data_IF_044184974861
#
_entry.id   IF_044184974861
#
_cell.length_a   1.000
_cell.length_b   1.000
_cell.length_c   1.000
_cell.angle_alpha   90.00
_cell.angle_beta   90.00
_cell.angle_gamma   90.00
#
_symmetry.space_group_name_H-M   'P 1'
#
loop_
_entity.id
_entity.type
_entity.pdbx_description
1 polymer ?
#
# COMPACT_ATOMS: atom_id res chain seq x y z
N UNK A 1 -24.33 -60.07 -65.45
CA UNK A 1 -24.12 -58.90 -65.67
C UNK A 1 -23.94 -58.43 -63.99
N UNK A 2 -23.14 -57.56 -63.73
CA UNK A 2 -22.82 -56.53 -62.81
C UNK A 2 -21.50 -56.13 -62.13
N UNK A 3 -21.69 -54.53 -63.11
CA UNK A 3 -20.40 -54.12 -62.60
C UNK A 3 -20.80 -52.98 -61.55
N UNK A 4 -19.38 -53.20 -60.60
CA UNK A 4 -19.49 -52.46 -59.11
C UNK A 4 -18.59 -51.19 -59.25
N UNK A 5 -19.23 -50.07 -59.04
CA UNK A 5 -18.90 -49.06 -59.47
C UNK A 5 -18.26 -48.45 -57.45
N UNK A 6 -16.97 -48.65 -58.06
CA UNK A 6 -16.30 -47.55 -56.46
C UNK A 6 -16.14 -46.01 -56.71
N UNK A 7 -17.02 -45.71 -55.50
CA UNK A 7 -17.35 -44.17 -55.69
C UNK A 7 -15.94 -44.04 -54.64
N UNK A 8 -15.20 -42.95 -54.80
CA UNK A 8 -13.63 -42.85 -53.72
C UNK A 8 -14.76 -41.10 -53.35
N UNK A 9 -15.00 -41.06 -51.76
CA UNK A 9 -15.28 -39.97 -51.17
C UNK A 9 -14.04 -39.07 -50.85
N UNK A 10 -13.76 -37.97 -51.40
CA UNK A 10 -12.66 -37.13 -51.38
C UNK A 10 -12.62 -36.34 -50.00
N UNK A 11 -12.54 -36.77 -49.30
CA UNK A 11 -12.72 -35.94 -47.52
C UNK A 11 -11.78 -34.61 -47.67
N UNK A 12 -12.21 -33.15 -47.90
CA UNK A 12 -10.91 -31.88 -48.08
C UNK A 12 -11.48 -31.56 -46.12
N UNK A 13 -10.46 -32.05 -45.35
CA UNK A 13 -10.60 -31.90 -44.21
C UNK A 13 -9.65 -30.04 -44.07
N UNK A 14 -11.02 -29.19 -44.09
CA UNK A 14 -10.57 -28.03 -43.72
C UNK A 14 -10.22 -27.65 -41.94
N UNK A 15 -9.09 -27.82 -41.71
CA UNK A 15 -8.66 -27.04 -40.32
C UNK A 15 -8.55 -26.01 -40.23
N UNK A 16 -9.73 -25.31 -39.33
CA UNK A 16 -10.10 -24.54 -39.11
C UNK A 16 -9.22 -24.07 -37.57
N UNK A 17 -7.91 -23.32 -38.22
CA UNK A 17 -7.33 -22.64 -37.04
C UNK A 17 -8.08 -21.60 -36.45
N UNK A 18 -8.63 -21.73 -34.94
CA UNK A 18 -9.21 -20.99 -34.19
C UNK A 18 -7.85 -20.02 -34.11
N UNK A 19 -8.42 -18.55 -33.90
CA UNK A 19 -7.48 -17.54 -33.54
C UNK A 19 -7.41 -17.43 -32.54
N UNK A 20 -6.09 -17.54 -31.69
CA UNK A 20 -5.34 -17.60 -30.65
C UNK A 20 -5.88 -16.35 -29.97
N UNK A 21 -6.74 -15.98 -29.39
CA UNK A 21 -7.34 -14.71 -28.65
C UNK A 21 -6.65 -14.40 -27.47
N UNK A 22 -6.06 -13.09 -27.93
CA UNK A 22 -4.90 -12.24 -27.24
C UNK A 22 -6.12 -12.08 -26.20
N UNK A 23 -5.28 -12.46 -24.65
CA UNK A 23 -6.10 -11.83 -23.48
C UNK A 23 -6.32 -10.53 -23.61
N UNK A 24 -7.25 -10.14 -23.29
CA UNK A 24 -7.84 -8.25 -23.61
C UNK A 24 -6.69 -8.12 -22.10
N UNK A 25 -5.92 -6.82 -22.57
CA UNK A 25 -5.15 -6.24 -21.42
C UNK A 25 -5.44 -6.35 -20.30
N UNK A 26 -5.37 -6.27 -18.79
CA UNK A 26 -5.93 -5.81 -17.43
C UNK A 26 -5.09 -5.00 -16.93
N UNK A 27 -5.97 -3.83 -16.20
CA UNK A 27 -5.45 -3.10 -15.14
C UNK A 27 -5.10 -3.24 -13.76
N UNK A 28 -3.89 -2.83 -13.50
CA UNK A 28 -3.15 -3.73 -12.31
C UNK A 28 -2.84 -2.63 -11.41
N UNK A 29 -3.12 -2.55 -10.15
CA UNK A 29 -2.56 -2.11 -9.40
C UNK A 29 -0.97 -1.76 -9.02
N UNK A 30 -0.63 -0.60 -9.46
CA UNK A 30 1.05 -1.00 -9.51
C UNK A 30 2.00 -0.31 -7.80
N UNK A 31 1.25 0.87 -7.68
CA UNK A 31 1.22 1.77 -6.09
C UNK A 31 0.07 1.98 -5.63
N UNK A 32 0.17 2.10 -4.16
CA UNK A 32 -0.98 2.36 -3.16
C UNK A 32 -0.64 3.87 -2.04
N UNK A 33 -1.71 4.44 -2.17
CA UNK A 33 -1.61 5.10 -0.56
C UNK A 33 -3.37 5.32 -0.36
N UNK A 34 -3.22 4.65 1.44
CA UNK A 34 -4.54 4.77 1.93
C UNK A 34 -5.44 6.12 2.01
N UNK A 35 -6.94 6.10 1.54
CA UNK A 35 -7.48 7.43 1.97
C UNK A 35 -7.54 7.63 3.26
N UNK A 36 -7.02 8.78 3.90
CA UNK A 36 -7.25 9.00 5.08
C UNK A 36 -8.01 10.33 5.59
N UNK A 37 -8.47 10.69 6.84
CA UNK A 37 -9.08 11.55 6.72
C UNK A 37 -8.00 12.76 7.62
N UNK A 38 -8.63 14.41 7.15
CA UNK A 38 -7.65 15.30 7.49
C UNK A 38 -6.99 14.75 9.67
N UNK A 39 -5.67 14.94 9.13
CA UNK A 39 -5.03 14.38 10.61
C UNK A 39 -5.44 15.50 11.47
N UNK A 40 -5.57 16.71 11.35
CA UNK A 40 -5.30 18.21 12.37
C UNK A 40 -4.60 18.12 12.89
N UNK A 41 -3.22 18.22 12.15
CA UNK A 41 -1.46 18.28 12.34
C UNK A 41 -1.07 19.57 12.50
N UNK A 42 -1.98 20.53 11.47
CA UNK A 42 -1.77 21.77 12.13
C UNK A 42 -2.88 22.43 12.82
N UNK A 43 -2.35 24.17 13.03
CA UNK A 43 -3.32 24.34 13.91
C UNK A 43 -4.51 25.07 13.57
N UNK A 44 -5.81 25.38 13.91
CA UNK A 44 -6.94 25.76 13.93
C UNK A 44 -6.61 26.93 12.77
N UNK A 45 -5.33 28.36 12.83
CA UNK A 45 -4.89 29.24 12.13
C UNK A 45 -4.23 29.09 11.15
N UNK A 46 -3.33 27.42 11.10
CA UNK A 46 -2.60 27.31 10.49
C UNK A 46 -2.80 25.54 9.70
N UNK A 47 -3.97 25.43 9.06
CA UNK A 47 -4.05 24.24 8.63
C UNK A 47 -2.88 23.32 7.95
N UNK A 48 -2.58 22.33 8.00
CA UNK A 48 -1.50 21.94 6.95
C UNK A 48 -2.84 21.74 5.70
N UNK A 49 -2.26 22.12 4.39
CA UNK A 49 -3.05 22.15 3.16
C UNK A 49 -2.30 22.70 1.95
N UNK A 50 -2.53 22.15 0.73
CA UNK A 50 -1.89 23.30 -0.56
C UNK A 50 -2.79 23.89 -0.79
N UNK A 51 -2.23 25.31 -1.10
CA UNK A 51 -2.37 26.68 -1.54
C UNK A 51 -2.19 27.34 -2.00
N UNK A 52 -2.44 27.32 -3.86
CA UNK A 52 -1.31 28.20 -4.54
C UNK A 52 -0.34 27.71 -4.59
N UNK A 53 -0.19 26.09 -4.97
CA UNK A 53 1.61 25.34 -4.71
C UNK A 53 0.94 24.34 -5.67
N UNK A 54 2.72 24.60 -6.52
CA UNK A 54 2.79 22.76 -7.33
C UNK A 54 3.61 21.91 -6.43
N UNK A 55 2.51 20.47 -6.23
CA UNK A 55 3.24 19.33 -5.53
C UNK A 55 3.57 18.56 -6.33
N UNK A 56 4.95 17.72 -6.16
CA UNK A 56 5.36 16.84 -7.21
C UNK A 56 5.23 15.68 -5.67
N UNK A 57 5.43 14.33 -6.01
CA UNK A 57 5.06 13.17 -5.48
C UNK A 57 5.89 12.39 -6.72
N UNK A 58 7.17 11.60 -5.98
CA UNK A 58 7.70 10.54 -6.50
C UNK A 58 7.17 9.22 -6.05
N UNK A 59 6.93 8.20 -7.12
CA UNK A 59 6.44 7.02 -6.51
C UNK A 59 6.98 5.91 -7.51
N UNK A 60 7.36 4.85 -6.78
CA UNK A 60 8.09 3.51 -6.87
C UNK A 60 6.72 2.52 -7.57
N UNK A 61 6.55 2.48 -8.71
CA UNK A 61 5.71 1.34 -9.00
C UNK A 61 6.05 -0.04 -9.05
N UNK A 62 5.20 -0.98 -8.33
CA UNK A 62 5.94 -2.57 -8.19
C UNK A 62 5.30 -3.10 -9.35
N UNK A 63 4.74 -2.65 -10.57
CA UNK A 63 4.73 -3.71 -11.78
C UNK A 63 4.64 -2.88 -12.97
N UNK A 64 5.74 -4.32 -13.66
CA UNK A 64 5.68 -3.00 -15.24
C UNK A 64 4.73 -3.19 -15.96
N UNK A 65 4.34 -2.06 -17.03
CA UNK A 65 3.15 -1.94 -17.99
C UNK A 65 3.66 -0.95 -18.99
N UNK A 66 2.73 -0.90 -19.89
CA UNK A 66 2.35 0.02 -21.20
C UNK A 66 1.82 1.33 -20.79
N UNK A 67 0.75 1.37 -20.01
CA UNK A 67 -0.12 2.68 -19.59
C UNK A 67 -0.39 2.74 -18.37
N UNK A 68 -0.45 4.16 -18.54
CA UNK A 68 -0.84 3.79 -16.80
C UNK A 68 -1.99 4.84 -16.54
N UNK A 69 -3.09 4.62 -15.27
CA UNK A 69 -4.13 5.71 -14.87
C UNK A 69 -3.89 5.94 -13.19
N UNK A 70 -3.89 7.51 -12.80
CA UNK A 70 -4.10 7.93 -11.43
C UNK A 70 -5.39 7.60 -10.79
N UNK A 71 -4.92 7.77 -9.70
CA UNK A 71 -6.76 7.56 -9.19
C UNK A 71 -6.32 8.63 -8.18
N UNK A 72 -7.71 9.78 -8.38
CA UNK A 72 -7.09 10.84 -7.47
C UNK A 72 -8.55 10.88 -6.68
N UNK A 73 -8.00 10.76 -4.99
CA UNK A 73 -9.10 10.38 -4.72
C UNK A 73 -9.10 11.68 -3.51
N UNK A 74 -10.67 11.92 -3.22
CA UNK A 74 -10.97 12.95 -2.23
C UNK A 74 -12.60 12.11 -1.43
N UNK A 75 -12.21 10.38 -1.47
CA UNK A 75 -13.01 9.95 -0.50
C UNK A 75 -13.23 10.28 0.99
N UNK A 76 -11.98 10.50 1.53
CA UNK A 76 -12.41 10.84 3.16
C UNK A 76 -12.58 12.50 3.39
N UNK A 77 -12.67 13.39 1.92
CA UNK A 77 -12.18 14.74 2.26
C UNK A 77 -13.57 15.23 2.52
N UNK A 78 -13.65 17.17 2.86
CA UNK A 78 -15.06 17.30 3.42
C UNK A 78 -15.58 18.41 2.20
N UNK A 79 -14.86 19.06 1.62
CA UNK A 79 -14.73 20.00 0.83
C UNK A 79 -14.69 19.08 -1.21
N UNK A 80 -15.25 19.85 -1.83
CA UNK A 80 -14.63 19.42 -3.17
C UNK A 80 -13.13 19.77 -3.52
N UNK A 81 -12.39 19.09 -4.22
CA UNK A 81 -11.44 18.64 -4.34
C UNK A 81 -11.18 19.25 -5.87
N UNK A 82 -10.07 20.33 -6.16
CA UNK A 82 -9.84 20.89 -7.13
C UNK A 82 -8.26 20.80 -7.29
N UNK A 83 -7.95 20.22 -8.70
CA UNK A 83 -6.94 20.29 -9.09
C UNK A 83 -6.32 20.40 -10.73
N UNK A 84 -5.46 21.28 -10.95
CA UNK A 84 -4.76 21.55 -12.10
C UNK A 84 -3.86 20.79 -12.93
N UNK A 85 -3.53 21.05 -14.10
CA UNK A 85 -1.50 20.74 -14.85
C UNK A 85 -1.29 19.55 -13.97
N UNK A 86 -2.39 18.73 -13.98
CA UNK A 86 -1.41 17.07 -13.68
C UNK A 86 -0.63 16.59 -14.58
N UNK A 87 0.43 16.40 -14.27
CA UNK A 87 1.67 16.01 -15.38
C UNK A 87 2.27 14.52 -14.43
N UNK A 88 2.40 13.42 -15.47
CA UNK A 88 3.40 12.27 -15.07
C UNK A 88 4.60 12.24 -15.90
N UNK A 89 5.73 12.19 -15.45
CA UNK A 89 6.81 11.88 -16.11
C UNK A 89 7.39 10.57 -15.68
N UNK A 90 8.49 9.85 -16.34
CA UNK A 90 9.39 8.57 -15.50
C UNK A 90 10.63 9.98 -14.73
N UNK A 91 10.70 9.78 -13.68
CA UNK A 91 11.53 10.34 -12.85
C UNK A 91 12.91 10.79 -13.18
N UNK A 92 13.40 9.47 -13.94
CA UNK A 92 14.92 10.29 -14.48
C UNK A 92 15.09 11.14 -15.57
N UNK A 93 13.72 11.87 -15.91
CA UNK A 93 13.66 12.68 -16.51
C UNK A 93 13.95 12.48 -18.07
N UNK A 94 14.10 11.37 -18.55
CA UNK A 94 14.70 11.15 -19.96
C UNK A 94 13.13 11.52 -21.21
N UNK A 95 12.17 11.09 -20.19
CA UNK A 95 11.14 11.36 -21.16
C UNK A 95 10.06 12.77 -20.73
N UNK A 96 9.66 12.97 -21.97
CA UNK A 96 8.76 14.14 -21.90
C UNK A 96 7.61 14.06 -20.75
N UNK A 97 7.15 15.04 -20.02
CA UNK A 97 5.68 15.02 -18.81
C UNK A 97 4.63 14.75 -19.79
N UNK A 98 4.00 13.45 -19.47
CA UNK A 98 2.07 13.44 -20.20
C UNK A 98 1.31 14.02 -19.68
N UNK A 99 0.56 15.17 -20.04
CA UNK A 99 -0.61 16.08 -19.13
C UNK A 99 -1.54 14.69 -18.61
N UNK A 100 -2.15 14.78 -17.52
CA UNK A 100 -3.23 14.16 -17.18
C UNK A 100 -4.65 14.16 -16.98
N UNK A 101 -5.53 13.67 -17.91
CA UNK A 101 -6.89 14.12 -17.98
C UNK A 101 -7.55 13.27 -17.49
N UNK A 102 -9.06 13.67 -17.07
CA UNK A 102 -10.18 13.11 -16.62
C UNK A 102 -11.26 13.39 -17.81
N UNK A 103 -11.69 12.83 -18.50
CA UNK A 103 -12.52 12.58 -19.72
C UNK A 103 -11.67 13.78 -20.82
N UNK A 104 -10.64 13.73 -21.14
CA UNK A 104 -9.97 14.98 -21.66
C UNK A 104 -10.13 16.22 -20.88
N UNK A 105 -10.36 16.59 -19.64
CA UNK A 105 -10.16 17.64 -18.52
C UNK A 105 -9.29 17.43 -18.18
N UNK A 106 -8.53 18.69 -18.05
CA UNK A 106 -7.48 19.16 -17.38
C UNK A 106 -7.32 19.48 -16.29
N UNK A 107 -8.23 20.43 -16.02
CA UNK A 107 -8.83 20.81 -14.77
C UNK A 107 -10.15 20.17 -14.06
N UNK A 108 -9.49 19.53 -12.82
CA UNK A 108 -10.32 18.42 -12.25
C UNK A 108 -10.84 18.43 -11.06
N UNK A 109 -12.73 18.67 -10.93
CA UNK A 109 -12.92 18.40 -9.67
C UNK A 109 -13.46 17.41 -9.10
N UNK A 110 -12.71 16.52 -8.36
CA UNK A 110 -13.76 15.34 -7.48
C UNK A 110 -14.10 15.58 -6.18
N UNK A 111 -15.57 15.10 -6.66
CA UNK A 111 -16.55 15.41 -5.24
C UNK A 111 -16.19 14.64 -3.72
N UNK A 112 -16.81 15.30 -3.17
CA UNK A 112 -16.62 14.95 -1.93
C UNK A 112 -17.13 13.31 -1.63
N UNK A 113 -16.36 12.61 -0.70
CA UNK A 113 -16.60 11.07 -0.39
C UNK A 113 -16.48 10.36 -2.31
N UNK A 114 -15.62 10.67 -3.27
CA UNK A 114 -15.22 10.32 -4.11
C UNK A 114 -14.00 10.11 -4.53
N UNK A 115 -13.71 9.50 -5.56
CA UNK A 115 -12.57 9.46 -6.65
C UNK A 115 -12.53 9.00 -7.91
N UNK A 116 -11.47 9.66 -8.65
CA UNK A 116 -11.64 9.73 -9.99
C UNK A 116 -10.36 8.84 -10.58
N UNK A 117 -10.45 8.42 -11.94
CA UNK A 117 -9.51 7.57 -12.51
C UNK A 117 -9.23 8.45 -13.55
N UNK A 118 -7.74 9.02 -14.12
CA UNK A 118 -7.59 9.45 -15.26
C UNK A 118 -8.10 8.77 -16.36
N UNK A 119 -7.66 9.44 -17.59
CA UNK A 119 -7.51 8.57 -18.94
C UNK A 119 -6.47 8.37 -18.82
N UNK A 120 -5.98 6.94 -19.88
CA UNK A 120 -5.16 5.77 -19.97
C UNK A 120 -4.02 6.67 -20.49
N UNK A 121 -2.77 7.03 -19.95
CA UNK A 121 -1.37 7.32 -20.37
C UNK A 121 -0.61 6.66 -20.65
N UNK A 122 0.06 6.87 -21.91
CA UNK A 122 0.76 5.82 -23.17
C UNK A 122 2.50 6.38 -22.29
N UNK A 123 2.64 5.58 -21.38
CA UNK A 123 4.05 5.31 -20.01
C UNK A 123 4.16 3.99 -20.02
N UNK A 124 5.07 3.98 -20.38
CA UNK A 124 6.05 2.28 -20.50
C UNK A 124 6.88 2.43 -19.22
N UNK A 125 6.62 1.79 -18.66
CA UNK A 125 7.25 1.39 -16.84
C UNK A 125 7.83 -0.07 -16.72
N UNK A 126 8.61 0.14 -16.42
CA UNK A 126 9.73 -1.27 -15.64
C UNK A 126 8.86 -1.02 -14.27
N UNK A 127 8.72 -3.01 -13.76
CA UNK A 127 8.82 -3.01 -12.14
C UNK A 127 9.81 -2.17 -11.44
N UNK A 128 9.71 -1.22 -10.38
CA UNK A 128 10.30 -1.05 -9.16
C UNK A 128 10.71 0.16 -10.07
N UNK A 129 10.53 0.74 -10.97
CA UNK A 129 10.70 2.14 -11.81
C UNK A 129 10.29 3.37 -10.93
N UNK A 130 10.28 4.65 -11.08
CA UNK A 130 9.97 5.51 -10.52
C UNK A 130 9.19 6.33 -11.58
N UNK A 131 8.29 7.14 -11.06
CA UNK A 131 7.58 8.27 -11.99
C UNK A 131 7.22 9.49 -10.74
N UNK A 132 7.48 10.57 -11.47
CA UNK A 132 7.23 11.71 -10.71
C UNK A 132 5.71 12.31 -11.36
N UNK A 133 4.98 12.50 -10.26
CA UNK A 133 3.73 13.24 -10.65
C UNK A 133 3.85 14.60 -10.35
N UNK A 134 3.12 15.66 -10.88
CA UNK A 134 2.99 16.82 -10.48
C UNK A 134 1.78 17.42 -10.80
N UNK A 135 1.01 18.46 -9.48
CA UNK A 135 0.26 18.74 -10.03
C UNK A 135 0.19 20.53 -9.15
N UNK A 136 -0.87 21.14 -9.41
CA UNK A 136 -1.19 22.37 -9.21
C UNK A 136 -2.07 22.41 -8.39
N UNK A 137 -2.40 23.04 -7.31
CA UNK A 137 -3.71 23.18 -6.58
C UNK A 137 -3.56 24.98 -6.31
N UNK A 138 -4.59 25.50 -7.03
CA UNK A 138 -5.22 26.84 -7.08
C UNK A 138 -5.53 27.57 -5.68
N UNK A 139 -6.25 26.40 -5.19
CA UNK A 139 -7.14 26.68 -3.99
C UNK A 139 -6.60 26.39 -2.85
N UNK A 140 -7.14 26.58 -1.53
CA UNK A 140 -6.63 26.05 -0.16
C UNK A 140 -7.67 24.44 -0.58
N UNK A 141 -6.51 23.62 -0.10
CA UNK A 141 -6.75 21.57 -0.58
C UNK A 141 -6.39 21.10 0.85
N UNK A 142 -7.74 20.39 1.51
CA UNK A 142 -7.18 19.34 2.30
C UNK A 142 -7.34 18.39 1.57
N UNK A 143 -5.82 17.38 1.75
CA UNK A 143 -6.13 16.70 0.81
C UNK A 143 -6.32 14.94 1.47
N UNK A 144 -6.87 14.49 1.01
CA UNK A 144 -7.69 13.09 1.83
C UNK A 144 -7.11 11.77 1.75
N UNK A 145 -5.78 11.88 1.76
CA UNK A 145 -5.18 10.59 1.87
C UNK A 145 -3.64 10.40 2.48
N UNK A 146 -3.67 9.41 3.03
CA UNK A 146 -2.67 8.88 4.30
C UNK A 146 -1.25 10.03 3.99
N UNK A 147 -0.34 10.19 4.82
CA UNK A 147 0.99 11.04 4.32
C UNK A 147 2.13 10.58 3.31
N UNK A 148 2.58 11.01 2.36
CA UNK A 148 3.37 10.91 1.35
C UNK A 148 4.95 11.86 2.03
N UNK A 149 5.65 11.47 0.71
CA UNK A 149 6.66 12.56 0.57
C UNK A 149 6.44 13.18 -0.74
N UNK A 150 6.46 14.24 -0.33
CA UNK A 150 6.14 15.25 -1.20
C UNK A 150 7.58 16.37 -1.42
N UNK A 151 7.24 17.12 -2.90
CA UNK A 151 8.26 18.45 -2.55
C UNK A 151 6.88 19.21 -2.92
N UNK A 152 7.23 20.51 -2.48
CA UNK A 152 6.33 21.70 -2.49
C UNK A 152 6.92 23.46 -2.98
N UNK A 153 6.67 23.83 -4.09
CA UNK A 153 7.08 24.66 -4.60
C UNK A 153 5.78 25.83 -4.85
N UNK A 154 6.24 26.86 -4.17
CA UNK A 154 5.04 28.19 -4.49
C UNK A 154 4.65 28.23 -5.91
N UNK A 155 3.30 29.16 -5.88
CA UNK A 155 3.06 29.45 -7.42
C UNK A 155 2.56 28.09 -8.22
N UNK A 156 2.53 28.46 -9.39
CA UNK A 156 2.36 27.47 -10.47
C UNK A 156 3.36 27.18 -11.43
N UNK A 157 4.09 26.18 -11.47
CA UNK A 157 5.21 25.87 -11.73
C UNK A 157 5.29 24.21 -13.24
N UNK A 158 6.09 24.25 -13.52
CA UNK A 158 6.49 23.37 -14.62
C UNK A 158 7.05 22.66 -14.21
N UNK A 159 7.79 22.21 -13.08
CA UNK A 159 8.40 21.34 -12.78
C UNK A 159 8.89 21.33 -11.34
N UNK A 160 9.37 20.48 -10.55
CA UNK A 160 9.69 21.01 -8.98
C UNK A 160 10.81 20.28 -8.65
N UNK A 161 11.59 20.87 -8.97
CA UNK A 161 13.40 20.52 -9.05
C UNK A 161 13.76 19.23 -7.58
N UNK A 162 14.35 18.82 -8.00
CA UNK A 162 15.41 17.56 -7.35
C UNK A 162 15.80 18.22 -5.94
N UNK A 163 16.51 19.78 -6.04
CA UNK A 163 16.88 20.90 -5.56
C UNK A 163 15.76 21.14 -3.89
N UNK A 164 14.77 21.21 -4.52
CA UNK A 164 13.73 20.81 -3.34
C UNK A 164 13.44 20.06 -1.64
N UNK A 165 13.62 20.68 -0.59
CA UNK A 165 13.52 19.71 -0.34
C UNK A 165 12.31 19.06 0.38
N UNK A 166 12.30 17.44 0.45
CA UNK A 166 11.33 16.81 0.78
C UNK A 166 10.45 17.20 1.84
N UNK A 167 9.34 17.13 1.72
CA UNK A 167 8.19 17.31 2.93
C UNK A 167 7.33 15.67 3.17
N UNK A 168 6.48 15.25 4.52
CA UNK A 168 5.87 14.66 4.42
C UNK A 168 4.57 14.78 4.60
N UNK A 169 3.53 14.90 4.32
CA UNK A 169 2.12 15.41 4.28
C UNK A 169 1.07 14.28 3.35
N UNK A 170 -0.23 15.36 3.60
CA UNK A 170 -1.27 13.88 2.94
C UNK A 170 -1.32 14.75 1.58
N UNK A 171 -1.99 13.89 0.42
CA UNK A 171 -1.48 13.88 -0.65
C UNK A 171 -3.61 13.70 -1.21
N UNK A 172 -3.50 13.67 -2.92
CA UNK A 172 -4.88 13.69 -3.16
C UNK A 172 -4.59 12.23 -4.02
N UNK A 173 -3.24 11.61 -4.85
CA UNK A 173 -3.46 10.60 -5.16
C UNK A 173 -3.49 9.29 -4.48
N UNK A 174 -4.01 8.53 -4.64
CA UNK A 174 -4.32 7.01 -3.85
C UNK A 174 -4.01 5.73 -3.97
N UNK A 175 -3.80 5.65 -6.09
CA UNK A 175 -3.42 4.79 -6.96
C UNK A 175 -3.08 5.04 -8.03
N UNK A 176 -2.25 4.60 -7.96
CA UNK A 176 -1.53 3.89 -10.10
C UNK A 176 -1.85 2.53 -10.63
N UNK A 177 -2.38 2.62 -11.35
CA UNK A 177 -2.96 1.44 -11.84
C UNK A 177 -1.25 1.63 -13.46
N UNK A 178 -1.48 0.10 -13.63
CA UNK A 178 -0.83 0.05 -14.69
C UNK A 178 -1.41 -0.98 -15.82
N UNK A 179 -1.32 -0.48 -16.87
CA UNK A 179 -1.99 -1.68 -17.95
C UNK A 179 -0.77 -2.96 -18.28
N UNK A 180 -1.50 -4.15 -18.41
CA UNK A 180 -0.62 -5.03 -19.30
C UNK A 180 -1.11 -6.25 -19.61
N UNK A 181 -0.57 -7.31 -20.42
CA UNK A 181 -1.04 -8.55 -20.38
C UNK A 181 -1.32 -9.65 -19.83
N UNK A 182 -0.82 -9.48 -18.49
CA UNK A 182 -0.80 -10.97 -17.67
C UNK A 182 -0.58 -10.05 -16.17
N UNK A 183 -1.46 -10.45 -15.37
CA UNK A 183 -1.84 -10.31 -13.97
C UNK A 183 -1.06 -11.14 -12.95
N UNK A 184 -0.14 -10.30 -12.30
CA UNK A 184 0.32 -10.33 -11.20
C UNK A 184 -0.27 -10.73 -9.85
N UNK A 185 0.27 -11.44 -8.58
CA UNK A 185 -0.07 -11.59 -7.53
C UNK A 185 0.22 -10.21 -6.62
N UNK A 186 -1.25 -9.53 -6.22
CA UNK A 186 -1.47 -8.93 -5.33
C UNK A 186 -1.18 -8.89 -3.71
N UNK A 187 0.01 -8.24 -3.28
CA UNK A 187 0.17 -8.45 -1.32
C UNK A 187 0.12 -7.25 -0.62
N UNK A 188 -1.19 -6.52 -0.26
CA UNK A 188 -1.33 -5.76 0.41
C UNK A 188 -0.70 -5.86 2.05
N UNK A 189 -0.08 -4.48 2.28
CA UNK A 189 0.29 -4.47 3.25
C UNK A 189 -0.46 -3.55 4.17
N UNK A 190 -1.25 -3.98 5.00
CA UNK A 190 -2.22 -3.14 6.36
C UNK A 190 -1.55 -3.23 7.26
N UNK A 191 -1.85 -1.29 7.67
CA UNK A 191 -1.31 -1.75 8.73
C UNK A 191 -1.51 -0.33 9.29
N UNK A 192 -0.27 0.48 10.37
CA UNK A 192 -0.15 1.66 11.00
C UNK A 192 1.12 2.34 10.44
N UNK A 193 1.34 2.90 11.40
CA UNK A 193 3.22 3.82 11.51
C UNK A 193 4.56 3.12 10.78
N UNK A 194 4.23 1.78 11.10
CA UNK A 194 5.24 1.03 10.99
C UNK A 194 5.32 0.52 9.58
N UNK A 195 4.43 0.30 9.55
CA UNK A 195 3.69 -0.11 7.79
C UNK A 195 3.98 1.15 7.07
N UNK A 196 3.09 2.04 7.55
CA UNK A 196 3.27 3.16 6.30
C UNK A 196 5.03 3.81 6.48
N UNK A 197 5.66 3.68 7.09
CA UNK A 197 7.28 3.68 7.01
C UNK A 197 7.40 5.25 7.93
N UNK A 198 6.90 4.88 8.88
CA UNK A 198 6.88 6.67 9.23
C UNK A 198 8.02 7.14 9.43
N UNK A 199 9.24 6.45 9.73
CA UNK A 199 10.24 6.67 10.64
C UNK A 199 11.58 6.48 9.30
N UNK A 200 11.26 5.75 8.17
CA UNK A 200 12.05 5.61 7.16
C UNK A 200 12.69 7.09 6.14
N UNK A 201 13.85 6.95 6.27
CA UNK A 201 14.69 8.12 5.34
C UNK A 201 13.53 8.55 4.40
N UNK A 202 13.53 10.06 4.39
CA UNK A 202 12.19 10.37 3.46
C UNK A 202 12.84 10.32 1.84
N UNK A 203 12.26 9.75 1.28
CA UNK A 203 12.19 9.68 -0.19
C UNK A 203 13.28 8.22 -0.83
N UNK A 204 13.82 7.79 0.21
CA UNK A 204 14.44 6.25 0.01
C UNK A 204 13.83 5.14 -0.21
N UNK A 205 12.17 5.24 0.01
CA UNK A 205 11.44 3.94 -0.17
C UNK A 205 12.31 2.35 0.32
N UNK A 206 12.60 2.74 1.74
CA UNK A 206 13.30 1.52 2.42
C UNK A 206 12.36 1.29 3.74
N UNK A 207 10.89 1.84 3.61
CA UNK A 207 10.14 1.06 4.74
C UNK A 207 10.20 -0.62 4.07
N UNK A 208 9.65 -1.32 4.64
CA UNK A 208 9.25 -2.86 4.73
C UNK A 208 8.55 -3.43 3.51
N UNK A 209 7.59 -2.85 3.09
CA UNK A 209 7.07 -2.92 1.88
C UNK A 209 7.19 -2.90 0.75
N UNK A 210 7.96 -1.60 0.59
CA UNK A 210 9.15 -1.40 -0.81
C UNK A 210 10.18 -2.57 -0.44
N UNK A 211 10.69 -2.78 0.23
CA UNK A 211 11.81 -3.73 0.16
C UNK A 211 10.86 -5.33 -0.25
N UNK A 212 10.19 -5.50 0.44
CA UNK A 212 9.60 -6.79 0.26
C UNK A 212 9.21 -6.92 -1.43
N UNK A 213 8.42 -5.59 -2.18
CA UNK A 213 8.52 -5.57 -3.34
C UNK A 213 9.83 -5.76 -3.99
N UNK A 214 10.64 -5.82 -3.43
CA UNK A 214 12.21 -5.75 -4.36
C UNK A 214 12.56 -7.13 -4.21
N UNK A 215 12.33 -7.56 -3.18
CA UNK A 215 13.07 -9.01 -3.08
C UNK A 215 12.06 -9.74 -3.81
N UNK A 216 10.52 -9.34 -3.71
CA UNK A 216 9.79 -10.52 -4.65
C UNK A 216 10.03 -10.27 -6.14
N UNK A 217 10.82 -8.96 -6.49
CA UNK A 217 11.30 -9.05 -7.75
C UNK A 217 12.54 -9.57 -8.60
N UNK A 218 13.17 -9.33 -7.19
CA UNK A 218 14.52 -10.05 -7.60
C UNK A 218 14.17 -11.46 -7.54
N UNK A 219 13.60 -12.71 -6.91
CA UNK A 219 13.41 -13.37 -6.33
C UNK A 219 12.12 -14.72 -8.01
N UNK A 220 10.97 -13.45 -7.95
CA UNK A 220 9.93 -13.88 -8.91
C UNK A 220 9.70 -12.97 -9.73
N UNK A 221 10.61 -12.33 -10.69
CA UNK A 221 10.40 -11.28 -11.91
C UNK A 221 8.54 -10.88 -12.24
N UNK A 222 8.56 -10.27 -12.15
CA UNK A 222 6.93 -9.29 -12.69
C UNK A 222 5.74 -10.22 -11.92
N UNK A 223 5.83 -11.07 -11.29
CA UNK A 223 5.35 -12.03 -11.09
C UNK A 223 3.85 -11.52 -9.32
N UNK A 224 5.07 -10.52 -8.75
CA UNK A 224 4.28 -10.14 -7.60
C UNK A 224 4.28 -8.46 -7.75
N UNK A 225 3.50 -7.54 -6.99
CA UNK A 225 2.87 -6.49 -6.59
C UNK A 225 2.87 -6.44 -5.12
N UNK A 226 3.58 -5.49 -4.21
CA UNK A 226 3.65 -5.16 -2.95
C UNK A 226 2.53 -3.71 -3.01
N UNK A 227 1.53 -3.69 -2.30
CA UNK A 227 1.08 -2.65 -1.93
C UNK A 227 1.01 -1.76 -0.79
N UNK A 228 1.76 -0.87 -0.28
CA UNK A 228 1.04 -0.08 0.87
C UNK A 228 -0.30 0.54 1.52
N UNK A 229 -0.41 -0.52 2.08
CA UNK A 229 -2.31 0.31 2.80
C UNK A 229 -2.03 1.11 4.36
N UNK A 230 -0.31 1.21 4.87
CA UNK A 230 -0.07 1.64 6.24
C UNK A 230 -0.65 3.13 6.30
N UNK A 231 -1.37 3.50 7.80
CA UNK A 231 -1.50 4.58 7.72
C UNK A 231 -1.18 4.84 9.49
N UNK A 232 -0.24 6.36 9.45
CA UNK A 232 -0.11 6.34 11.16
C UNK A 232 -0.76 6.92 11.75
N UNK A 233 -0.37 6.00 12.85
CA UNK A 233 -1.63 5.87 14.13
C UNK A 233 -2.77 5.57 13.71
N UNK A 234 -3.07 4.37 12.99
CA UNK A 234 -4.04 4.03 12.79
C UNK A 234 -4.29 2.82 13.66
N UNK A 235 -5.13 1.79 14.42
CA UNK A 235 -5.59 0.89 15.17
C UNK A 235 -6.60 0.17 14.35
N UNK A 236 -6.85 -1.00 15.09
CA UNK A 236 -7.44 -1.88 14.28
C UNK A 236 -8.98 -2.55 14.78
N UNK A 237 -9.07 -1.84 15.75
CA UNK A 237 -10.93 -1.84 16.50
C UNK A 237 -11.08 -0.58 16.21
N UNK A 238 -10.32 0.35 16.94
CA UNK A 238 -10.81 1.63 17.10
C UNK A 238 -10.56 2.91 15.94
N UNK A 239 -10.55 3.34 15.49
CA UNK A 239 -10.64 4.60 14.41
C UNK A 239 -9.12 5.52 14.72
N UNK A 240 -8.50 5.51 15.79
CA UNK A 240 -7.57 6.21 15.87
C UNK A 240 -6.96 7.24 15.11
N UNK A 241 -6.01 7.68 14.46
CA UNK A 241 -5.57 8.45 13.16
C UNK A 241 -6.84 8.35 12.21
N UNK A 242 -7.03 7.33 11.73
CA UNK A 242 -8.09 7.15 10.24
C UNK A 242 -9.30 6.28 10.79
N UNK A 243 -9.98 5.72 9.73
CA UNK A 243 -11.00 4.59 10.20
C UNK A 243 -10.03 3.41 10.72
N UNK A 244 -10.55 2.92 11.36
CA UNK A 244 -9.86 1.83 11.46
C UNK A 244 -9.35 0.57 10.71
N UNK A 245 -8.86 -0.69 10.75
CA UNK A 245 -8.12 -1.72 9.76
C UNK A 245 -9.48 -2.30 9.79
N UNK A 246 -10.11 -3.06 10.39
CA UNK A 246 -11.53 -3.74 10.10
C UNK A 246 -12.51 -2.50 9.51
N UNK A 247 -12.57 -0.94 9.94
CA UNK A 247 -13.85 -0.45 9.13
C UNK A 247 -13.59 -0.01 7.88
N UNK A 248 -12.21 0.33 7.32
CA UNK A 248 -11.45 0.22 6.05
C UNK A 248 -10.75 -0.47 5.30
N UNK A 249 -11.19 -2.20 5.56
CA UNK A 249 -10.73 -3.04 5.36
C UNK A 249 -11.37 -3.67 3.68
N UNK A 250 -12.62 -3.10 3.71
CA UNK A 250 -13.31 -3.24 2.21
C UNK A 250 -12.91 -2.53 1.21
N UNK A 251 -12.63 -1.08 1.49
CA UNK A 251 -11.88 -0.34 0.54
C UNK A 251 -10.33 -0.18 0.21
N UNK A 252 -9.69 -0.75 1.17
CA UNK A 252 -8.65 -0.56 1.00
C UNK A 252 -7.44 -2.25 0.64
N UNK A 253 -8.14 -2.87 0.54
CA UNK A 253 -7.97 -4.20 0.49
C UNK A 253 -8.63 -4.71 -0.68
N UNK A 254 -10.42 -5.15 0.05
CA UNK A 254 -11.00 -6.15 -0.65
C UNK A 254 -11.47 -5.46 -1.63
N UNK A 255 -11.55 -4.32 -2.35
CA UNK A 255 -12.21 -3.57 -3.12
C UNK A 255 -10.79 -2.83 -4.22
N UNK A 256 -9.80 -3.19 -3.53
CA UNK A 256 -8.22 -3.26 -4.31
C UNK A 256 -8.10 -4.32 -5.41
N UNK A 257 -8.17 -3.84 -7.11
CA UNK A 257 -8.11 -4.53 -7.61
C UNK A 257 -7.66 -5.93 -7.73
N UNK A 258 -8.29 -7.26 -6.99
CA UNK A 258 -7.33 -8.52 -7.30
C UNK A 258 -6.16 -8.25 -6.10
N UNK A 259 -6.33 -7.70 -5.47
CA UNK A 259 -6.05 -8.79 -3.96
C UNK A 259 -6.14 -9.94 -3.80
N UNK A 260 -4.65 -10.71 -3.57
CA UNK A 260 -4.79 -12.26 -3.40
C UNK A 260 -4.32 -12.72 -1.60
N UNK A 261 -3.36 -11.35 -1.19
CA UNK A 261 -3.08 -11.78 0.08
C UNK A 261 -2.67 -10.34 0.71
N UNK A 262 -2.91 -10.52 1.88
CA UNK A 262 -2.65 -9.62 2.89
C UNK A 262 -1.86 -9.46 4.06
N UNK A 263 -0.85 -9.03 4.29
CA UNK A 263 -0.02 -8.78 5.79
C UNK A 263 -0.67 -8.22 6.44
N UNK A 264 -1.08 -8.31 7.50
CA UNK A 264 -1.74 -7.53 8.14
C UNK A 264 -0.56 -7.64 9.40
N UNK A 265 -0.40 -6.06 9.83
CA UNK A 265 0.57 -5.25 11.26
C UNK A 265 -0.44 -4.42 11.48
N UNK A 266 -1.13 -4.76 12.59
CA UNK A 266 -1.50 -3.75 13.09
C UNK A 266 -1.53 -4.02 14.92
N UNK A 267 -2.15 -3.01 15.80
CA UNK A 267 -2.69 -3.49 16.98
C UNK A 267 -1.49 -2.70 18.09
N UNK A 268 -0.37 -2.68 17.90
CA UNK A 268 0.73 -1.73 19.15
C UNK A 268 -0.01 -0.31 19.46
N UNK A 269 -0.87 -0.01 18.66
CA UNK A 269 -1.83 1.52 18.44
C UNK A 269 -3.02 1.38 19.48
N UNK A 270 -3.80 0.10 19.26
CA UNK A 270 -5.05 -0.14 20.12
C UNK A 270 -4.85 -0.66 21.69
N UNK A 271 -2.98 -1.66 21.76
CA UNK A 271 -2.86 -1.77 23.08
C UNK A 271 -2.62 -0.94 24.02
N UNK A 272 -2.67 0.50 23.95
CA UNK A 272 -2.41 1.76 24.75
C UNK A 272 -3.58 2.28 25.83
N UNK A 273 -3.13 2.70 26.69
CA UNK A 273 -4.25 2.57 27.96
C UNK A 273 -3.93 4.34 28.35
N UNK A 274 -3.21 4.71 27.81
CA UNK A 274 -3.39 6.27 28.30
C UNK A 274 -2.92 6.27 29.73
N UNK A 275 -2.00 5.87 30.00
CA UNK A 275 -1.73 5.92 31.45
C UNK A 275 -2.63 4.79 32.69
N UNK A 276 -3.48 4.39 32.07
CA UNK A 276 -4.45 3.35 32.84
C UNK A 276 -3.33 1.81 33.78
N UNK A 277 -3.51 1.40 34.42
CA UNK A 277 -2.95 0.24 34.93
C UNK A 277 -3.95 -0.96 34.51
N UNK A 278 -5.06 -0.88 33.64
CA UNK A 278 -6.18 -1.86 33.39
C UNK A 278 -6.23 -1.38 32.15
N UNK A 279 -6.20 -2.73 31.21
CA UNK A 279 -6.85 -2.72 29.80
C UNK A 279 -8.17 -2.01 29.86
N UNK A 280 -8.24 -1.06 28.70
CA UNK A 280 -10.09 -0.74 28.01
C UNK A 280 -10.60 -1.32 27.86
N UNK A 281 -11.74 -1.37 28.26
CA UNK A 281 -12.81 -2.33 27.31
C UNK A 281 -12.52 -2.02 25.73
N UNK A 282 -12.13 -3.18 25.00
CA UNK A 282 -12.02 -3.34 23.78
C UNK A 282 -10.73 -3.08 23.77
N UNK A 283 -10.09 -3.53 24.48
CA UNK A 283 -8.24 -3.38 23.75
C UNK A 283 -7.57 -3.87 25.16
N UNK A 284 -8.15 -5.21 25.76
CA UNK A 284 -7.51 -6.90 25.99
C UNK A 284 -6.87 -7.55 24.53
N UNK A 285 -6.43 -7.98 25.12
CA UNK A 285 -5.69 -9.25 24.32
C UNK A 285 -7.10 -9.91 23.48
N UNK A 286 -8.11 -10.67 23.95
CA UNK A 286 -9.14 -11.30 23.63
C UNK A 286 -9.92 -10.26 22.75
N UNK A 287 -9.81 -9.02 23.05
CA UNK A 287 -11.12 -8.10 22.05
C UNK A 287 -9.84 -8.00 20.81
N UNK A 288 -8.43 -7.98 20.77
CA UNK A 288 -7.71 -7.73 19.65
C UNK A 288 -7.94 -9.11 19.16
N UNK A 289 -8.08 -10.60 19.71
CA UNK A 289 -7.71 -11.63 18.84
C UNK A 289 -9.33 -12.06 18.23
N UNK A 290 -10.54 -11.21 18.37
CA UNK A 290 -11.59 -11.39 18.00
C UNK A 290 -11.47 -10.35 16.65
N UNK A 291 -10.59 -9.05 17.13
CA UNK A 291 -10.65 -8.46 15.44
C UNK A 291 -9.79 -8.98 14.30
N UNK A 292 -8.76 -9.93 15.15
CA UNK A 292 -7.98 -10.16 13.92
C UNK A 292 -8.63 -11.21 12.98
N UNK A 293 -9.45 -12.31 13.90
CA UNK A 293 -10.16 -13.46 13.22
C UNK A 293 -11.57 -12.68 12.22
N UNK A 294 -12.01 -11.71 12.71
CA UNK A 294 -12.74 -10.95 11.95
C UNK A 294 -12.22 -10.59 10.86
N UNK A 295 -10.88 -9.97 10.66
CA UNK A 295 -10.17 -9.59 9.40
C UNK A 295 -10.04 -11.17 8.22
N UNK A 296 -9.04 -12.05 9.62
CA UNK A 296 -9.26 -13.21 8.62
C UNK A 296 -10.65 -13.95 7.80
N UNK A 297 -10.95 -14.19 8.71
CA UNK A 297 -12.60 -14.41 7.78
C UNK A 297 -13.27 -13.22 6.84
N UNK A 298 -13.03 -12.34 7.26
CA UNK A 298 -13.35 -12.01 5.70
C UNK A 298 -12.69 -11.73 4.58
N UNK A 299 -11.42 -11.59 4.94
CA UNK A 299 -10.72 -11.80 3.66
C UNK A 299 -10.59 -13.02 3.03
N UNK A 300 -11.14 -14.48 3.69
CA UNK A 300 -10.89 -15.74 3.24
C UNK A 300 -12.06 -15.50 2.16
N UNK A 301 -13.41 -15.27 2.83
CA UNK A 301 -14.60 -14.95 2.32
C UNK A 301 -14.66 -14.23 0.83
N UNK A 302 -13.54 -13.70 0.85
CA UNK A 302 -13.38 -12.77 -0.72
C UNK A 302 -12.11 -13.87 -1.89
N UNK A 303 -11.46 -14.80 -0.89
CA UNK A 303 -10.18 -15.70 -1.51
C UNK A 303 -9.29 -15.44 -1.50
N UNK A 304 -8.95 -14.33 -0.27
CA UNK A 304 -7.62 -13.35 0.13
C UNK A 304 -6.87 -14.35 0.86
N UNK A 305 -5.92 -14.79 0.80
CA UNK A 305 -4.82 -15.30 2.07
C UNK A 305 -4.81 -14.37 3.06
N UNK A 306 -4.68 -14.52 4.18
CA UNK A 306 -4.26 -13.62 5.48
C UNK A 306 -3.14 -14.05 6.10
N UNK A 307 -2.02 -13.28 6.11
CA UNK A 307 -0.88 -13.18 7.03
C UNK A 307 -0.90 -12.26 8.12
N UNK A 308 -0.57 -12.96 9.45
CA UNK A 308 -0.50 -11.81 10.48
C UNK A 308 0.99 -11.45 11.12
N UNK A 309 1.51 -9.94 11.07
CA UNK A 309 2.58 -9.76 11.61
C UNK A 309 2.55 -9.70 12.89
N UNK A 310 3.24 -10.34 14.04
CA UNK A 310 3.67 -10.38 15.75
C UNK A 310 3.79 -8.61 15.62
N UNK A 311 3.32 -7.93 16.85
CA UNK A 311 3.23 -7.29 17.06
C UNK A 311 5.33 -6.55 17.95
N UNK A 312 5.59 -5.47 17.22
CA UNK A 312 7.11 -5.67 17.59
C UNK A 312 7.29 -4.92 18.99
N UNK A 313 8.45 -4.89 19.65
CA UNK A 313 8.95 -4.56 21.08
C UNK A 313 8.74 -3.04 20.77
N UNK A 314 9.15 -2.48 22.02
CA UNK A 314 8.71 -1.30 22.53
C UNK A 314 9.19 -0.32 24.03
N UNK A 315 9.78 -1.10 24.66
CA UNK A 315 10.27 -1.52 26.33
C UNK A 315 10.67 0.52 26.17
N UNK A 316 11.58 0.67 25.59
CA UNK A 316 12.30 2.27 25.88
C UNK A 316 11.62 3.19 25.01
N UNK A 317 9.93 2.96 24.92
CA UNK A 317 9.63 4.14 23.99
C UNK A 317 8.88 4.87 25.26
N UNK A 318 8.33 6.23 24.82
CA UNK A 318 7.75 7.48 25.47
C UNK A 318 6.41 6.64 25.79
N UNK A 319 6.05 5.84 24.84
CA UNK A 319 4.38 5.25 24.93
C UNK A 319 4.84 3.50 25.98
N UNK A 320 5.86 3.34 26.26
CA UNK A 320 5.37 1.78 27.24
C UNK A 320 4.50 1.87 27.97
N UNK A 321 3.61 0.91 28.46
CA UNK A 321 3.05 1.22 29.44
C UNK A 321 3.13 -0.63 29.91
N UNK A 322 3.68 -1.23 30.96
CA UNK A 322 3.63 -2.61 31.56
C UNK A 322 2.30 -3.48 30.71
N UNK A 323 1.13 -2.43 31.04
CA UNK A 323 0.03 -3.24 30.96
C UNK A 323 -0.89 -3.75 29.22
N UNK A 324 0.46 -2.84 28.63
CA UNK A 324 0.33 -2.71 26.66
C UNK A 324 1.31 -3.84 26.50
N UNK A 325 2.35 -4.32 27.31
CA UNK A 325 3.39 -4.99 26.86
C UNK A 325 3.26 -6.37 27.53
N UNK A 326 2.09 -6.56 28.35
CA UNK A 326 1.77 -7.91 28.81
C UNK A 326 0.70 -8.22 27.72
N UNK A 327 -0.56 -7.31 26.93
CA UNK A 327 -1.25 -7.52 25.91
C UNK A 327 -0.65 -7.91 25.02
N UNK A 328 0.53 -7.34 24.22
CA UNK A 328 1.44 -7.61 23.36
C UNK A 328 2.31 -8.96 22.97
N UNK A 329 2.42 -9.22 24.37
CA UNK A 329 3.10 -10.46 24.65
C UNK A 329 2.14 -11.55 24.51
N UNK A 330 1.14 -11.86 24.87
CA UNK A 330 -0.37 -12.97 24.90
C UNK A 330 -0.77 -12.79 23.17
N UNK A 331 -0.79 -11.44 22.57
CA UNK A 331 -1.26 -11.56 21.05
C UNK A 331 -0.28 -12.36 20.34
N UNK A 332 1.07 -12.18 20.72
CA UNK A 332 1.91 -12.38 19.73
C UNK A 332 2.00 -13.89 20.57
N UNK A 333 2.02 -14.70 21.67
CA UNK A 333 1.82 -15.81 21.90
C UNK A 333 0.75 -16.23 21.14
N UNK A 334 -0.03 -16.10 20.53
CA UNK A 334 -1.39 -16.85 20.01
C UNK A 334 -0.89 -16.53 18.37
N UNK A 335 -0.64 -15.90 18.33
CA UNK A 335 -0.15 -15.33 17.11
C UNK A 335 0.91 -16.60 16.40
N UNK A 336 1.54 -17.17 17.07
CA UNK A 336 2.39 -18.24 16.67
C UNK A 336 1.87 -19.32 16.92
N UNK A 337 0.46 -19.17 17.34
CA UNK A 337 -0.43 -20.45 17.55
C UNK A 337 -0.34 -21.19 16.14
N UNK A 338 -0.92 -22.53 15.96
CA UNK A 338 -1.91 -23.29 14.78
C UNK A 338 -3.17 -22.29 14.52
N UNK A 339 -4.14 -21.97 15.51
CA UNK A 339 -5.19 -21.62 15.87
C UNK A 339 -5.73 -20.31 15.64
N UNK A 340 -5.33 -19.41 14.48
CA UNK A 340 -5.16 -18.08 14.34
C UNK A 340 -6.62 -17.70 13.54
N UNK A 341 -6.85 -18.96 12.69
CA UNK A 341 -7.89 -18.29 11.41
C UNK A 341 -6.82 -17.79 10.48
N UNK A 342 -5.86 -17.67 10.11
CA UNK A 342 -4.59 -17.25 9.55
C UNK A 342 -3.92 -18.17 8.64
N UNK A 343 -3.34 -17.78 7.35
CA UNK A 343 -2.90 -18.87 6.40
C UNK A 343 -1.18 -18.84 6.69
N UNK A 344 -0.84 -17.77 7.71
CA UNK A 344 0.80 -17.78 7.69
C UNK A 344 0.88 -15.94 8.76
N UNK A 345 2.14 -16.62 9.66
CA UNK A 345 2.79 -15.63 10.57
C UNK A 345 3.99 -14.99 10.26
N UNK A 346 4.07 -14.00 10.28
CA UNK A 346 5.63 -13.42 10.16
C UNK A 346 6.11 -12.84 11.52
N UNK A 347 7.24 -12.97 11.92
CA UNK A 347 7.51 -12.43 13.28
C UNK A 347 8.64 -11.80 13.41
N UNK A 348 7.60 -10.19 13.12
CA UNK A 348 8.75 -9.40 13.24
C UNK A 348 9.01 -8.90 14.65
N UNK A 349 8.50 -9.11 15.95
CA UNK A 349 9.29 -9.43 16.67
C UNK A 349 10.54 -10.29 17.00
N UNK A 350 10.02 -11.28 16.61
CA UNK A 350 12.06 -11.87 16.39
C UNK A 350 12.55 -11.23 16.00
N UNK A 351 12.18 -10.35 14.66
CA UNK A 351 13.12 -10.00 13.73
C UNK A 351 13.88 -8.51 14.21
N UNK A 352 12.83 -7.60 15.24
CA UNK A 352 13.19 -6.87 15.93
C UNK A 352 13.95 -6.68 17.37
N UNK A 353 13.57 -7.77 18.45
CA UNK A 353 13.64 -7.77 19.52
C UNK A 353 15.30 -7.35 19.79
N UNK A 354 16.09 -6.70 21.14
CA UNK A 354 17.39 -7.15 21.26
C UNK A 354 17.25 -8.61 22.00
N UNK A 355 18.02 -9.08 21.51
CA UNK A 355 18.49 -10.47 22.13
C UNK A 355 18.85 -10.66 23.91
N UNK A 356 19.23 -9.34 24.21
CA UNK A 356 19.46 -9.37 25.48
C UNK A 356 18.42 -8.72 26.48
N UNK A 357 17.70 -8.01 25.81
CA UNK A 357 16.37 -7.01 26.28
C UNK A 357 15.04 -7.59 25.56
N UNK A 358 14.62 -8.52 25.55
CA UNK A 358 13.30 -8.89 24.46
C UNK A 358 12.08 -7.57 24.35
N UNK A 359 12.03 -6.96 25.02
CA UNK A 359 11.02 -5.85 25.11
C UNK A 359 11.39 -4.46 24.24
N UNK A 360 12.75 -4.60 24.10
CA UNK A 360 13.47 -3.33 23.63
C UNK A 360 13.89 -3.95 22.11
N UNK A 361 13.98 -2.45 20.87
CA UNK A 361 14.50 -2.61 20.21
C UNK A 361 15.89 -2.05 20.20
N UNK A 362 17.07 -2.53 19.28
CA UNK A 362 18.47 -2.12 19.20
C UNK A 362 18.38 -0.46 18.61
N UNK A 363 19.51 0.09 19.50
CA UNK A 363 19.61 1.36 19.56
C UNK A 363 19.52 1.88 18.30
N UNK A 364 20.43 0.79 18.00
CA UNK A 364 20.90 0.99 16.23
C UNK A 364 19.60 0.88 14.76
N UNK A 365 18.44 0.32 15.17
CA UNK A 365 17.46 0.05 13.79
C UNK A 365 16.17 0.65 14.41
N UNK A 366 16.09 1.65 15.66
CA UNK A 366 15.13 2.28 16.22
C UNK A 366 15.47 4.05 15.96
N UNK A 367 14.28 5.00 16.01
CA UNK A 367 14.28 6.29 15.86
C UNK A 367 13.58 6.52 17.25
N UNK A 368 13.16 5.65 17.82
CA UNK A 368 12.25 6.46 19.08
C UNK A 368 11.72 5.15 20.12
N UNK A 369 12.47 4.03 19.86
CA UNK A 369 12.17 2.94 20.54
C UNK A 369 10.73 2.42 20.23
N UNK A 370 10.18 2.37 19.30
CA UNK A 370 8.70 2.13 18.83
C UNK A 370 8.82 1.88 17.16
N UNK A 371 9.34 2.81 16.49
CA UNK A 371 9.55 2.72 15.02
C UNK A 371 10.69 2.48 14.37
N UNK A 372 10.98 1.45 13.93
CA UNK A 372 12.48 0.73 13.04
C UNK A 372 12.67 2.12 12.09
N UNK A 373 13.99 1.69 12.24
CA UNK A 373 14.50 3.05 10.67
C UNK A 373 14.80 2.47 9.76
N UNK A 374 15.04 2.51 8.98
CA UNK A 374 15.54 1.85 7.53
C UNK A 374 16.37 0.18 7.82
N UNK A 375 17.24 0.50 8.78
CA UNK A 375 18.17 -1.23 8.83
C UNK A 375 17.00 -1.90 9.52
N UNK A 376 16.28 -1.54 10.40
CA UNK A 376 15.24 -2.09 11.04
C UNK A 376 14.27 -2.99 10.06
N UNK A 377 13.72 -1.76 8.97
CA UNK A 377 12.84 -2.30 7.87
C UNK A 377 13.39 -3.09 7.25
N UNK A 378 14.67 -2.67 7.03
CA UNK A 378 15.44 -4.15 6.30
C UNK A 378 15.36 -5.35 6.92
N UNK A 379 15.54 -5.16 8.17
CA UNK A 379 15.13 -6.60 8.90
C UNK A 379 13.63 -7.12 8.85
N UNK A 380 13.03 -6.37 8.90
CA UNK A 380 11.59 -7.19 8.71
C UNK A 380 11.12 -7.19 7.65
N UNK A 381 11.84 -6.92 6.19
CA UNK A 381 11.14 -7.37 5.07
C UNK A 381 12.21 -8.49 4.58
N UNK A 382 13.52 -8.98 5.40
CA UNK A 382 14.59 -10.03 4.89
C UNK A 382 13.61 -10.81 5.89
N UNK A 383 12.70 -10.73 6.79
CA UNK A 383 12.60 -11.97 7.65
C UNK A 383 11.18 -12.83 7.43
N UNK A 384 10.65 -12.02 6.09
CA UNK A 384 9.38 -12.46 5.04
C UNK A 384 9.92 -13.73 4.98
N UNK A 385 9.55 -15.26 4.79
CA UNK A 385 9.61 -15.73 3.55
C UNK A 385 9.24 -16.25 2.54
N UNK A 386 9.58 -16.09 1.61
CA UNK A 386 9.30 -15.59 0.07
C UNK A 386 8.02 -17.01 -0.19
N UNK A 387 8.31 -17.98 0.45
CA UNK A 387 7.96 -18.89 -0.17
C UNK A 387 6.35 -19.17 0.05
N UNK A 388 6.16 -18.42 1.47
CA UNK A 388 4.83 -18.34 2.27
C UNK A 388 3.87 -17.33 1.10
N UNK A 389 4.61 -16.47 0.68
CA UNK A 389 3.74 -15.79 -0.36
C UNK A 389 3.35 -16.51 -1.88
N UNK A 390 4.34 -17.57 -2.33
CA UNK A 390 4.14 -18.70 -3.11
C UNK A 390 5.03 -17.57 -4.11
N UNK A 391 5.96 -16.91 -4.07
CA UNK A 391 7.52 -16.89 -4.49
C UNK A 391 8.55 -18.36 -4.22
N UNK A 392 8.71 -19.55 -4.97
CA UNK A 392 9.56 -20.31 -4.84
C UNK A 392 10.38 -19.83 -6.12
N UNK A 393 11.17 -19.80 -5.98
CA UNK A 393 12.27 -18.77 -7.14
C UNK A 393 12.35 -20.01 -8.08
N UNK A 394 13.15 -19.36 -9.22
CA UNK A 394 12.99 -20.38 -10.40
C UNK A 394 14.20 -21.70 -10.26
N UNK A 395 12.96 -22.50 -10.34
CA UNK A 395 13.55 -23.96 -10.31
C UNK A 395 14.64 -23.87 -11.09
#
# INVERSE_FOLDING_TARGET
>A
MQRWITLLSLAIGSAVTAPVALAAPVWVTAWTASPAPDRKDGSADAPVQFAAQTVRQDMRLGSKGDALRLRISNELGTTPLHVEEVRVRLKDGKAAALPVTVDGRTSIDVPVGAALLSDALPLQVAALQEISVIAYFPQPTRPAVRRTVVRVADGKQDAVADSVRVGYQQNVFSAVLVQRADRPQVIVALGDSITEGATASRGSLNQWPERLGLRLQQACPDRFVVLNQGISGNKLLDHGRSHSALSRLDRDVIAVADADQVILFEGINDIRHGGSAQPLPGRSAADMLLGYRQVAARLHAHGIRAHLGTLTPFGDSERYEPVSAATRTAINQWARGKDTGFDGVVDFDAALRDPKQPESLPANITRDHLHPNDEGYRRMADSIDLAMLGCTGPR
#
